data_IF_109345445265
#
_entry.id   IF_109345445265
#
_cell.length_a   1.000
_cell.length_b   1.000
_cell.length_c   1.000
_cell.angle_alpha   90.00
_cell.angle_beta   90.00
_cell.angle_gamma   90.00
#
_symmetry.space_group_name_H-M   'P 1'
#
loop_
_entity.id
_entity.type
_entity.pdbx_description
1 polymer ?
#
# COMPACT_ATOMS: atom_id res chain seq x y z
N UNK A 1 -12.94 4.92 50.33
CA UNK A 1 -13.43 3.66 49.80
C UNK A 1 -13.70 3.58 48.01
N UNK A 2 -13.47 5.09 47.45
CA UNK A 2 -13.45 5.18 45.77
C UNK A 2 -12.43 4.87 44.95
N UNK A 3 -11.16 4.59 45.65
CA UNK A 3 -9.73 4.50 45.48
C UNK A 3 -9.39 3.25 44.74
N UNK A 4 -10.25 2.64 45.61
CA UNK A 4 -9.48 1.13 45.27
C UNK A 4 -10.67 0.78 43.95
N UNK A 5 -11.44 0.96 43.81
CA UNK A 5 -12.59 1.03 42.87
C UNK A 5 -11.91 1.28 41.31
N UNK A 6 -10.84 2.43 41.58
CA UNK A 6 -10.46 2.90 40.36
C UNK A 6 -9.44 2.17 39.79
N UNK A 7 -8.34 1.50 40.84
CA UNK A 7 -8.04 0.94 40.23
C UNK A 7 -8.14 -0.21 39.96
N UNK A 8 -9.00 -0.72 40.22
CA UNK A 8 -9.90 -2.35 39.73
C UNK A 8 -10.20 -1.78 37.83
N UNK A 9 -10.49 -1.25 37.56
CA UNK A 9 -11.02 -0.59 36.20
C UNK A 9 -9.54 -0.30 35.54
N UNK A 10 -8.34 -0.30 35.77
CA UNK A 10 -7.24 0.38 34.97
C UNK A 10 -6.78 -0.59 34.08
N UNK A 11 -6.52 -1.92 34.44
CA UNK A 11 -6.28 -3.03 33.89
C UNK A 11 -7.25 -3.73 33.02
N UNK A 12 -8.38 -2.84 32.54
CA UNK A 12 -9.37 -3.42 31.38
C UNK A 12 -8.87 -2.84 30.30
N UNK A 13 -8.18 -1.28 29.87
CA UNK A 13 -7.85 -0.22 29.37
C UNK A 13 -6.40 -0.30 28.57
N UNK A 14 -6.36 -0.32 27.36
CA UNK A 14 -5.20 -0.16 26.82
C UNK A 14 -4.84 1.06 27.26
N UNK A 15 -2.98 0.66 27.89
CA UNK A 15 -2.53 2.33 28.42
C UNK A 15 -1.99 2.50 27.00
N UNK A 16 -1.83 4.30 27.02
CA UNK A 16 -1.09 5.10 25.96
C UNK A 16 0.33 4.58 26.25
N UNK A 17 1.22 4.77 25.62
CA UNK A 17 2.40 5.16 25.69
C UNK A 17 3.60 6.06 26.70
N UNK A 18 2.54 6.86 26.77
CA UNK A 18 3.01 7.86 27.90
C UNK A 18 2.66 7.46 29.02
N UNK A 19 1.58 6.80 29.68
CA UNK A 19 1.29 5.86 30.66
C UNK A 19 2.00 4.64 31.18
N UNK A 20 2.44 3.90 29.83
CA UNK A 20 3.40 2.91 30.27
C UNK A 20 4.24 3.56 30.57
N UNK A 21 5.39 4.66 30.31
CA UNK A 21 6.54 5.27 30.31
C UNK A 21 6.24 5.90 31.53
N UNK A 22 5.49 6.46 32.28
CA UNK A 22 5.34 6.85 33.71
C UNK A 22 5.30 5.74 35.30
N UNK A 23 4.79 4.83 34.89
CA UNK A 23 4.86 2.92 35.86
C UNK A 23 6.34 2.42 35.13
N UNK A 24 6.40 2.76 34.58
CA UNK A 24 8.04 2.36 34.53
C UNK A 24 8.61 1.93 35.30
N UNK A 25 9.31 2.84 36.33
CA UNK A 25 9.45 3.30 37.68
C UNK A 25 8.59 2.58 38.89
N UNK A 26 7.56 2.39 38.88
CA UNK A 26 7.08 1.65 39.64
C UNK A 26 6.02 0.93 39.15
N UNK A 27 6.87 -0.63 38.54
CA UNK A 27 6.51 -1.69 38.24
C UNK A 27 5.30 -2.26 39.12
N UNK A 28 4.41 -3.12 38.65
CA UNK A 28 3.17 -3.51 39.36
C UNK A 28 2.36 -4.88 38.59
N UNK A 29 1.48 -5.19 38.97
CA UNK A 29 0.65 -6.65 37.89
C UNK A 29 -0.50 -5.45 37.05
N UNK A 30 -0.35 -4.76 37.35
CA UNK A 30 -1.36 -3.86 36.59
C UNK A 30 -0.56 -2.98 35.04
N UNK A 31 0.49 -2.71 35.21
CA UNK A 31 1.30 -2.43 34.64
C UNK A 31 1.68 -3.55 33.35
N UNK A 32 1.99 -4.29 34.32
CA UNK A 32 2.10 -5.73 33.07
C UNK A 32 1.16 -5.92 32.13
N UNK A 33 -0.40 -5.94 32.72
CA UNK A 33 -1.59 -6.42 32.32
C UNK A 33 -2.00 -4.95 31.06
N UNK A 34 -1.61 -3.29 31.40
CA UNK A 34 -1.60 -3.01 30.56
C UNK A 34 -0.90 -2.87 29.98
N UNK A 35 0.35 -2.92 29.90
CA UNK A 35 1.28 -3.58 28.68
C UNK A 35 0.93 -4.31 27.62
N UNK A 36 0.25 -5.22 28.25
CA UNK A 36 -0.14 -6.59 27.33
C UNK A 36 -0.86 -6.50 26.47
N UNK A 37 -1.79 -5.55 26.59
CA UNK A 37 -3.00 -5.01 26.08
C UNK A 37 -2.50 -3.93 25.42
N UNK A 38 -1.41 -2.99 25.48
CA UNK A 38 -1.09 -2.17 24.38
C UNK A 38 0.12 -3.10 23.39
N UNK A 39 0.78 -4.19 23.69
CA UNK A 39 1.20 -5.07 22.64
C UNK A 39 0.34 -5.31 21.67
N UNK A 40 -0.59 -6.06 22.12
CA UNK A 40 -1.55 -7.05 21.58
C UNK A 40 -2.33 -5.85 20.56
N UNK A 41 -2.46 -4.81 20.82
CA UNK A 41 -3.16 -3.37 19.91
C UNK A 41 -2.12 -2.63 18.97
N UNK A 42 -0.78 -2.55 19.17
CA UNK A 42 -0.09 -2.40 18.39
C UNK A 42 0.26 -3.23 17.83
N UNK A 43 0.30 -4.63 17.92
CA UNK A 43 0.45 -5.67 16.91
C UNK A 43 -0.25 -5.91 15.52
N UNK A 44 -1.77 -5.49 16.31
CA UNK A 44 -2.98 -6.09 15.42
C UNK A 44 -2.73 -4.14 14.59
N UNK A 45 -2.54 -2.90 14.79
CA UNK A 45 -2.54 -2.24 14.20
C UNK A 45 -1.09 -2.35 13.02
N UNK A 46 -0.07 -2.54 13.24
CA UNK A 46 1.28 -3.08 12.73
C UNK A 46 0.81 -4.17 11.31
N UNK A 47 0.04 -5.51 11.93
CA UNK A 47 -0.13 -6.25 11.05
C UNK A 47 -1.09 -5.70 10.00
N UNK A 48 -2.63 -4.97 10.26
CA UNK A 48 -3.82 -4.62 10.13
C UNK A 48 -3.09 -3.42 8.87
N UNK A 49 -1.96 -2.51 9.18
CA UNK A 49 -0.89 -1.63 8.55
C UNK A 49 -0.33 -2.37 6.96
N UNK A 50 0.09 -3.08 7.61
CA UNK A 50 1.36 -3.92 6.63
C UNK A 50 0.14 -4.28 5.97
N UNK A 51 -0.75 -5.17 5.81
CA UNK A 51 -1.72 -6.06 5.00
C UNK A 51 -2.73 -4.71 4.33
N UNK A 52 -2.61 -3.78 4.34
CA UNK A 52 -3.40 -2.68 3.37
C UNK A 52 -2.63 -1.93 2.55
N UNK A 53 -1.00 -1.76 3.31
CA UNK A 53 0.32 -1.81 2.60
C UNK A 53 0.22 -3.08 0.84
N UNK A 54 0.31 -3.98 1.70
CA UNK A 54 0.35 -4.73 0.16
C UNK A 54 -0.89 -4.64 -0.57
N UNK A 55 -2.30 -4.67 0.21
CA UNK A 55 -3.47 -4.10 -1.15
C UNK A 55 -2.99 -3.44 -1.87
N UNK A 56 -2.53 -2.20 -1.53
CA UNK A 56 -2.43 -1.41 -2.46
C UNK A 56 -1.24 -1.21 -3.42
N UNK A 57 0.13 -2.15 -3.07
CA UNK A 57 1.19 -2.58 -3.73
C UNK A 57 0.62 -3.38 -5.05
N UNK A 58 -0.49 -4.44 -4.38
CA UNK A 58 -0.74 -5.24 -5.29
C UNK A 58 -1.81 -4.72 -6.46
N UNK A 59 -2.67 -3.96 -5.85
CA UNK A 59 -3.40 -3.03 -7.05
C UNK A 59 -2.26 -1.90 -8.06
N UNK A 60 -1.34 -1.25 -7.48
CA UNK A 60 -0.19 -0.98 -8.19
C UNK A 60 0.12 -1.91 -9.42
N UNK A 61 0.53 -2.88 -8.76
CA UNK A 61 1.23 -4.12 -9.73
C UNK A 61 -0.01 -4.44 -11.16
N UNK A 62 -0.93 -4.50 -10.47
CA UNK A 62 -1.88 -4.94 -11.48
C UNK A 62 -2.05 -3.21 -12.38
N UNK A 63 -1.84 -2.38 -11.75
CA UNK A 63 -2.27 -0.94 -13.01
C UNK A 63 -0.99 -1.22 -13.82
N UNK A 64 0.29 -1.01 -13.51
CA UNK A 64 1.22 -1.29 -14.28
C UNK A 64 1.07 -2.60 -15.14
N UNK A 65 0.71 -3.95 -14.84
CA UNK A 65 0.65 -4.47 -15.70
C UNK A 65 -0.75 -3.96 -17.14
N UNK A 66 -1.70 -3.75 -16.62
CA UNK A 66 -2.44 -2.89 -17.17
C UNK A 66 -2.11 -1.92 -18.81
N UNK A 67 -1.16 -0.76 -17.84
CA UNK A 67 -0.42 0.12 -18.51
C UNK A 67 0.83 -0.37 -19.93
N UNK A 68 1.56 -1.37 -19.20
CA UNK A 68 2.01 -2.24 -19.86
C UNK A 68 1.69 -2.86 -21.45
N UNK A 69 0.34 -3.67 -20.85
CA UNK A 69 -0.99 -3.96 -21.95
C UNK A 69 -0.98 -3.06 -23.08
N UNK A 70 -1.22 -1.79 -22.48
CA UNK A 70 -1.94 -0.65 -23.38
C UNK A 70 -0.96 0.23 -24.08
N UNK A 71 0.41 0.13 -23.50
CA UNK A 71 1.91 0.79 -24.10
C UNK A 71 2.22 -0.31 -25.74
N UNK A 72 2.02 -1.35 -25.48
CA UNK A 72 2.42 -2.46 -26.58
C UNK A 72 1.46 -2.25 -27.57
N UNK A 73 0.33 -2.35 -26.83
CA UNK A 73 -1.04 -1.71 -28.49
C UNK A 73 -0.87 -0.66 -29.21
N UNK A 74 -0.51 0.39 -28.44
CA UNK A 74 -0.15 1.62 -29.12
C UNK A 74 0.96 1.49 -29.72
N UNK A 75 2.51 1.29 -29.68
CA UNK A 75 3.32 0.72 -30.16
C UNK A 75 3.07 -0.19 -31.33
N UNK A 76 2.20 -1.34 -31.22
CA UNK A 76 1.67 -2.08 -32.52
C UNK A 76 1.14 -1.09 -33.16
N UNK A 77 0.29 -0.28 -32.87
CA UNK A 77 -0.50 0.92 -33.77
C UNK A 77 0.55 2.17 -34.54
N UNK A 78 1.12 1.98 -33.92
CA UNK A 78 2.58 3.38 -34.54
C UNK A 78 3.41 2.56 -35.56
N UNK A 79 3.84 0.84 -35.41
CA UNK A 79 4.30 0.15 -36.11
C UNK A 79 3.70 -0.05 -37.28
N UNK A 80 1.95 -0.30 -37.36
CA UNK A 80 0.56 -0.57 -38.72
C UNK A 80 1.04 1.03 -39.57
N UNK A 81 0.70 2.25 -38.56
CA UNK A 81 0.91 3.41 -39.21
C UNK A 81 2.16 3.94 -39.95
N UNK A 82 3.22 3.34 -39.29
CA UNK A 82 4.31 3.80 -40.30
C UNK A 82 4.66 2.73 -41.47
N UNK A 83 4.19 1.30 -41.19
CA UNK A 83 4.49 0.61 -42.27
C UNK A 83 3.53 0.90 -43.50
N UNK A 84 2.70 1.22 -43.21
CA UNK A 84 1.31 1.77 -44.25
C UNK A 84 2.11 3.05 -44.88
N UNK A 85 2.62 4.62 -44.64
CA UNK A 85 3.36 5.41 -44.81
C UNK A 85 4.09 5.05 -45.57
N UNK A 86 5.13 3.72 -45.22
CA UNK A 86 6.08 3.47 -45.81
C UNK A 86 6.01 3.05 -47.28
N UNK A 87 4.60 1.85 -47.10
CA UNK A 87 4.30 1.35 -48.51
C UNK A 87 3.26 2.94 -49.12
N UNK A 88 2.86 3.43 -48.79
CA UNK A 88 2.35 4.97 -49.68
C UNK A 88 3.42 5.72 -50.18
N UNK A 89 4.67 5.99 -49.45
CA UNK A 89 5.40 6.38 -50.24
C UNK A 89 6.31 5.88 -51.30
N UNK A 90 6.43 4.59 -51.36
CA UNK A 90 7.24 3.60 -52.21
C UNK A 90 6.31 3.71 -53.19
N UNK A 91 5.30 3.94 -53.08
CA UNK A 91 4.09 3.40 -54.30
C UNK A 91 3.57 4.58 -54.66
N UNK A 92 3.87 6.07 -54.21
CA UNK A 92 3.81 7.51 -55.40
C UNK A 92 4.91 7.63 -55.81
N UNK A 93 6.40 7.33 -55.37
CA UNK A 93 6.99 7.36 -55.80
C UNK A 93 7.73 6.29 -56.99
N UNK A 94 7.20 5.25 -56.96
CA UNK A 94 7.43 4.59 -58.37
C UNK A 94 5.73 4.89 -59.70
N UNK A 95 4.55 5.26 -58.98
CA UNK A 95 4.28 6.46 -59.82
C UNK A 95 5.00 7.74 -60.44
N UNK A 96 5.54 7.96 -59.97
CA UNK A 96 6.27 9.17 -59.85
C UNK A 96 7.09 8.37 -61.30
N UNK A 97 8.20 7.52 -61.04
CA UNK A 97 8.97 7.18 -61.89
C UNK A 97 8.40 7.02 -63.16
N UNK A 98 7.51 6.04 -63.19
CA UNK A 98 6.69 5.18 -64.39
C UNK A 98 5.74 6.46 -65.79
N UNK A 99 5.37 8.03 -65.36
CA UNK A 99 5.23 9.15 -65.39
C UNK A 99 6.21 10.27 -66.10
#
# INVERSE_FOLDING_TARGET
QTAAAAALLLWERAWSLEEIRSRSQTWSLAADAGLLQFLQEFSQQTISRTHEIKKQMDRLIHETKSIDCRLHNVFNGFLMLSNMQFIENVSVLLLYIVL
#
